data_IF_508147188363
#
_entry.id   IF_508147188363
#
_cell.length_a   1.000
_cell.length_b   1.000
_cell.length_c   1.000
_cell.angle_alpha   90.00
_cell.angle_beta   90.00
_cell.angle_gamma   90.00
#
_symmetry.space_group_name_H-M   'P 1'
#
loop_
_entity.id
_entity.type
_entity.pdbx_description
1 polymer ?
#
# COMPACT_ATOMS: atom_id res chain seq x y z
N UNK A 1 32.23 -65.73 -16.29
CA UNK A 1 32.42 -65.09 -14.60
C UNK A 1 32.68 -64.24 -14.41
N UNK A 2 31.29 -63.67 -13.71
CA UNK A 2 31.43 -62.28 -12.75
C UNK A 2 31.28 -60.93 -13.55
N UNK A 3 30.52 -60.65 -13.88
CA UNK A 3 30.09 -59.16 -13.62
C UNK A 3 28.33 -58.99 -14.40
N UNK A 4 27.40 -59.94 -13.91
CA UNK A 4 26.14 -59.62 -13.85
C UNK A 4 25.53 -59.63 -12.20
N UNK A 5 25.49 -58.08 -11.73
CA UNK A 5 25.47 -57.55 -10.74
C UNK A 5 25.60 -56.19 -10.79
N UNK A 6 24.89 -55.60 -10.04
CA UNK A 6 25.35 -53.33 -9.84
C UNK A 6 24.55 -52.98 -11.40
N UNK A 7 23.43 -53.34 -11.86
CA UNK A 7 22.78 -51.53 -12.24
C UNK A 7 21.53 -51.55 -11.95
N UNK A 8 21.14 -52.08 -10.85
CA UNK A 8 19.74 -52.34 -10.69
C UNK A 8 19.57 -51.92 -9.46
N UNK A 9 20.11 -50.92 -8.84
CA UNK A 9 19.51 -50.15 -7.32
C UNK A 9 19.82 -48.79 -7.75
N UNK A 10 19.17 -48.21 -8.64
CA UNK A 10 18.93 -46.95 -8.53
C UNK A 10 17.19 -46.93 -8.67
N UNK A 11 16.68 -47.64 -7.72
CA UNK A 11 15.33 -47.87 -7.54
C UNK A 11 15.26 -46.29 -6.69
N UNK A 12 14.55 -45.73 -7.58
CA UNK A 12 13.79 -44.99 -6.41
C UNK A 12 13.65 -44.07 -5.52
N UNK A 13 14.55 -43.14 -5.53
CA UNK A 13 14.71 -41.83 -4.98
C UNK A 13 14.31 -41.14 -5.54
N UNK A 14 13.07 -41.07 -6.75
CA UNK A 14 12.67 -39.84 -6.87
C UNK A 14 12.23 -39.18 -5.67
N UNK A 15 12.76 -38.20 -5.30
CA UNK A 15 12.08 -37.78 -4.38
C UNK A 15 10.79 -37.39 -4.48
N UNK A 16 9.62 -37.43 -4.26
CA UNK A 16 8.69 -37.00 -3.91
C UNK A 16 8.88 -35.57 -2.92
N UNK A 17 9.75 -34.66 -3.17
CA UNK A 17 9.94 -33.29 -2.82
C UNK A 17 8.14 -33.06 -2.94
N UNK A 18 7.35 -33.39 -2.75
CA UNK A 18 5.84 -32.23 -3.15
C UNK A 18 6.44 -31.39 -2.05
N UNK A 19 6.79 -30.01 -3.13
CA UNK A 19 6.01 -28.69 -2.43
C UNK A 19 5.36 -29.12 -1.84
N UNK A 20 5.47 -28.74 -0.39
CA UNK A 20 4.66 -28.70 0.41
C UNK A 20 4.92 -26.91 0.24
N UNK A 21 3.86 -26.50 -0.74
CA UNK A 21 3.62 -24.65 -0.37
C UNK A 21 3.02 -25.22 0.95
N UNK A 22 3.73 -24.56 1.66
CA UNK A 22 2.58 -24.09 3.03
C UNK A 22 2.32 -22.72 2.51
N UNK A 23 0.70 -22.95 1.82
CA UNK A 23 -0.20 -22.12 1.33
C UNK A 23 -0.39 -21.49 2.45
N UNK A 24 -0.10 -20.60 2.75
CA UNK A 24 0.14 -19.02 3.98
C UNK A 24 -1.04 -18.21 2.74
N UNK A 25 -2.19 -18.79 3.21
CA UNK A 25 -3.56 -18.58 2.44
C UNK A 25 -3.89 -16.74 2.60
N UNK A 26 -3.76 -16.59 1.60
CA UNK A 26 -3.60 -15.01 1.10
C UNK A 26 -4.82 -14.43 2.20
N UNK A 27 -4.70 -13.30 2.93
CA UNK A 27 -5.49 -12.79 3.47
C UNK A 27 -6.38 -12.24 2.77
N UNK A 28 -7.70 -12.07 3.38
CA UNK A 28 -8.90 -11.46 2.41
C UNK A 28 -8.96 -9.75 2.81
N UNK A 29 -9.54 -9.30 1.85
CA UNK A 29 -9.63 -7.77 2.03
C UNK A 29 -10.73 -7.41 2.67
N UNK A 30 -10.96 -6.37 3.15
CA UNK A 30 -12.52 -5.95 4.01
C UNK A 30 -12.15 -4.27 4.17
N UNK A 31 -13.39 -4.27 3.50
CA UNK A 31 -13.69 -2.74 4.12
C UNK A 31 -14.44 -2.83 5.24
N UNK A 32 -14.29 -1.51 6.57
CA UNK A 32 -14.51 -1.50 7.88
C UNK A 32 -15.81 -0.33 8.02
N UNK A 33 -17.01 -1.16 8.75
CA UNK A 33 -17.68 0.23 9.53
C UNK A 33 -17.58 -0.27 11.10
N UNK A 34 -17.63 1.23 11.69
CA UNK A 34 -17.89 0.87 13.22
C UNK A 34 -19.63 0.22 13.34
N UNK A 35 -19.78 -0.47 14.10
CA UNK A 35 -21.04 -0.90 14.79
C UNK A 35 -21.52 0.29 15.80
N UNK A 36 -22.60 0.60 15.52
CA UNK A 36 -23.03 1.97 16.02
C UNK A 36 -24.58 2.20 17.16
N UNK A 37 -24.78 0.49 17.09
CA UNK A 37 -25.78 -0.26 18.21
C UNK A 37 -25.38 -0.65 19.55
N UNK A 38 -26.27 0.13 20.09
CA UNK A 38 -26.13 0.23 21.82
C UNK A 38 -26.97 -0.70 22.25
N UNK A 39 -26.07 -1.35 23.11
CA UNK A 39 -26.50 -3.09 23.71
C UNK A 39 -25.62 -3.71 24.42
N UNK A 40 -25.39 -4.88 24.59
CA UNK A 40 -24.18 -5.67 25.79
C UNK A 40 -23.19 -6.52 25.08
N UNK A 41 -21.90 -5.49 25.43
CA UNK A 41 -20.43 -6.33 24.35
C UNK A 41 -20.84 -7.99 25.16
N UNK A 42 -19.93 -8.39 24.10
CA UNK A 42 -19.09 -8.39 22.70
C UNK A 42 -20.65 -8.30 21.62
N UNK A 43 -21.83 -8.23 21.73
CA UNK A 43 -22.89 -7.68 20.87
C UNK A 43 -23.38 -7.09 19.80
N UNK A 44 -22.41 -6.15 20.43
CA UNK A 44 -22.41 -4.79 19.43
C UNK A 44 -21.23 -3.76 19.78
N UNK A 45 -21.14 -2.46 19.33
CA UNK A 45 -19.88 -1.62 19.44
C UNK A 45 -18.31 -2.65 19.40
N UNK A 46 -19.32 -3.66 18.52
CA UNK A 46 -17.55 -4.27 17.30
C UNK A 46 -17.44 -3.79 16.10
N UNK A 47 -17.46 -4.45 14.84
CA UNK A 47 -17.70 -3.71 13.65
C UNK A 47 -17.71 -4.32 12.15
N UNK A 48 -18.49 -4.24 11.88
CA UNK A 48 -18.43 -4.61 10.32
C UNK A 48 -18.04 -4.72 9.15
N UNK A 49 -17.39 -5.81 8.71
CA UNK A 49 -16.68 -6.07 7.68
C UNK A 49 -17.11 -6.41 6.45
N UNK A 50 -17.04 -5.42 5.77
CA UNK A 50 -17.31 -5.78 3.82
C UNK A 50 -16.26 -6.81 3.21
N UNK A 51 -16.69 -7.64 2.18
CA UNK A 51 -15.28 -8.54 1.56
C UNK A 51 -15.62 -7.76 0.55
N UNK A 52 -14.40 -7.30 0.12
CA UNK A 52 -14.38 -6.64 -0.99
C UNK A 52 -14.35 -7.23 -2.45
N UNK A 53 -14.63 -6.71 -3.88
CA UNK A 53 -15.52 -7.62 -4.81
C UNK A 53 -16.21 -8.84 -4.44
N UNK A 54 -16.89 -8.93 -3.33
CA UNK A 54 -17.90 -9.86 -3.43
C UNK A 54 -19.24 -9.42 -2.61
N UNK A 55 -20.03 -10.49 -3.23
CA UNK A 55 -21.51 -9.60 -2.65
C UNK A 55 -22.14 -10.61 -1.68
N UNK A 56 -20.95 -11.01 -0.88
CA UNK A 56 -21.27 -11.73 0.64
C UNK A 56 -21.98 -10.13 1.64
N UNK A 57 -22.73 -11.00 2.45
CA UNK A 57 -23.09 -10.57 3.85
C UNK A 57 -21.65 -9.97 4.70
N UNK A 58 -22.21 -8.37 5.10
CA UNK A 58 -21.54 -8.17 5.94
C UNK A 58 -20.78 -8.93 7.34
N UNK A 59 -20.00 -9.19 7.80
CA UNK A 59 -19.49 -10.06 9.05
C UNK A 59 -19.02 -9.01 9.83
N UNK A 60 -20.03 -9.51 11.19
CA UNK A 60 -19.74 -9.05 12.10
C UNK A 60 -18.57 -9.52 12.96
N UNK A 61 -17.63 -8.50 13.94
CA UNK A 61 -16.63 -8.67 14.46
C UNK A 61 -16.62 -8.46 15.63
N UNK A 62 -16.10 -8.60 16.78
CA UNK A 62 -16.06 -7.87 18.20
C UNK A 62 -15.13 -7.18 18.76
N UNK A 63 -14.12 -7.40 17.50
CA UNK A 63 -12.59 -7.02 17.92
C UNK A 63 -11.89 -6.95 17.00
N UNK A 64 -10.95 -5.93 16.55
CA UNK A 64 -9.59 -5.70 15.81
C UNK A 64 -8.52 -6.21 16.49
N UNK A 65 -7.25 -7.20 15.89
CA UNK A 65 -5.99 -6.80 16.61
C UNK A 65 -5.54 -6.91 14.92
N UNK A 66 -4.05 -5.83 15.89
CA UNK A 66 -3.21 -5.84 15.01
C UNK A 66 -2.83 -4.32 14.64
N UNK A 67 -2.38 -3.62 13.87
CA UNK A 67 -2.56 -2.12 13.71
C UNK A 67 -3.49 -1.38 14.27
N UNK A 68 -3.09 -0.06 14.77
CA UNK A 68 -4.40 0.74 15.10
C UNK A 68 -4.69 1.52 14.05
N UNK A 69 -5.99 1.57 13.99
CA UNK A 69 -6.66 2.03 13.32
C UNK A 69 -7.43 3.41 13.38
N UNK A 70 -7.54 4.62 12.75
CA UNK A 70 -8.62 5.67 13.10
C UNK A 70 -9.71 5.62 13.01
N UNK A 71 -10.35 5.66 14.29
CA UNK A 71 -12.15 5.03 14.49
C UNK A 71 -13.13 5.86 13.14
N UNK A 72 -12.22 7.25 13.21
CA UNK A 72 -12.94 8.49 12.78
C UNK A 72 -12.71 8.24 11.04
N UNK A 73 -11.83 7.48 10.87
CA UNK A 73 -11.88 7.36 9.17
C UNK A 73 -11.74 6.22 8.46
N UNK A 74 -12.30 5.05 9.42
CA UNK A 74 -12.74 3.48 9.28
C UNK A 74 -12.96 3.81 7.56
N UNK A 75 -13.90 4.34 6.97
CA UNK A 75 -14.69 4.49 5.66
C UNK A 75 -12.77 4.78 4.84
N UNK A 76 -12.05 4.90 5.21
CA UNK A 76 -10.84 5.93 4.26
C UNK A 76 -9.67 3.86 4.00
N UNK A 77 -9.98 3.47 4.73
CA UNK A 77 -8.98 1.78 4.93
C UNK A 77 -9.91 0.57 4.07
N UNK A 78 -8.77 0.13 3.59
CA UNK A 78 -8.84 -1.31 2.98
C UNK A 78 -7.91 -2.65 3.88
N UNK A 79 -8.36 -2.97 4.70
CA UNK A 79 -7.42 -3.77 5.49
C UNK A 79 -7.75 -5.28 4.92
N UNK A 80 -6.03 -6.06 4.72
CA UNK A 80 -5.97 -7.29 4.48
C UNK A 80 -6.10 -8.14 5.64
N UNK A 81 -6.75 -9.15 5.94
CA UNK A 81 -6.44 -10.02 7.40
C UNK A 81 -7.47 -11.16 7.22
N UNK A 82 -7.19 -12.39 9.09
CA UNK A 82 -8.30 -13.34 9.20
C UNK A 82 -9.00 -13.25 9.95
N UNK A 83 -10.14 -13.53 9.75
CA UNK A 83 -11.46 -13.74 10.96
C UNK A 83 -11.38 -14.83 11.09
N UNK A 84 -10.82 -14.80 12.61
CA UNK A 84 -11.26 -15.76 13.14
C UNK A 84 -12.13 -16.25 14.68
N UNK A 85 -12.23 -17.08 15.33
CA UNK A 85 -13.45 -17.22 16.36
C UNK A 85 -12.60 -16.92 17.65
N UNK A 86 -12.76 -16.53 18.77
CA UNK A 86 -12.07 -16.73 20.07
C UNK A 86 -13.29 -18.26 21.24
N UNK A 87 -12.45 -18.60 22.15
CA UNK A 87 -13.09 -18.96 23.17
C UNK A 87 -14.56 -19.48 23.18
N UNK A 88 -14.97 -18.20 23.02
CA UNK A 88 -16.42 -18.07 23.43
C UNK A 88 -17.31 -18.36 22.30
N UNK A 89 -16.62 -18.21 21.22
CA UNK A 89 -17.15 -18.21 19.69
C UNK A 89 -17.11 -16.64 19.29
N UNK A 90 -16.86 -15.89 19.47
CA UNK A 90 -17.21 -14.55 18.61
C UNK A 90 -16.31 -14.08 18.29
N UNK A 91 -16.65 -13.59 16.85
CA UNK A 91 -15.79 -13.12 15.25
C UNK A 91 -14.44 -12.02 15.77
N UNK A 92 -13.40 -12.17 15.89
CA UNK A 92 -12.27 -11.37 15.80
C UNK A 92 -11.81 -11.07 14.51
N UNK A 93 -11.23 -10.07 14.22
CA UNK A 93 -10.24 -9.71 12.95
C UNK A 93 -8.95 -9.67 12.89
N UNK A 94 -7.98 -10.55 13.08
CA UNK A 94 -6.37 -10.29 12.73
C UNK A 94 -6.00 -9.48 11.98
N UNK A 95 -5.77 -8.44 11.77
CA UNK A 95 -5.20 -7.33 10.72
C UNK A 95 -3.53 -7.55 10.22
N UNK A 96 -3.70 -8.02 9.15
CA UNK A 96 -2.05 -8.47 8.35
C UNK A 96 -1.58 -7.53 7.67
N UNK A 97 -2.33 -6.91 6.91
CA UNK A 97 -2.31 -5.62 5.97
C UNK A 97 -3.68 -4.44 6.20
N UNK A 98 -3.09 -3.39 6.23
CA UNK A 98 -3.24 -1.81 6.16
C UNK A 98 -3.32 -0.92 4.95
N UNK A 99 -4.27 -0.73 4.57
CA UNK A 99 -4.37 0.18 3.50
C UNK A 99 -4.63 1.45 3.53
N UNK A 100 -4.78 2.99 3.14
CA UNK A 100 -5.59 3.40 4.07
C UNK A 100 -5.51 4.94 2.34
N UNK A 101 -6.81 5.68 2.89
CA UNK A 101 -7.09 5.96 0.58
C UNK A 101 -5.77 7.17 0.83
N UNK A 102 -4.97 7.25 -0.27
CA UNK A 102 -4.37 8.58 -0.63
C UNK A 102 -5.49 9.92 -0.81
N UNK A 103 -5.50 11.13 0.15
CA UNK A 103 -6.22 12.09 -0.38
C UNK A 103 -6.29 12.68 -1.83
N UNK A 104 -7.32 12.79 -2.47
CA UNK A 104 -7.58 13.85 -3.48
C UNK A 104 -8.13 14.47 -3.39
N UNK A 105 -8.20 15.97 -3.45
CA UNK A 105 -8.90 16.93 -3.85
C UNK A 105 -10.16 16.43 -4.60
N UNK A 106 -11.23 16.98 -3.87
CA UNK A 106 -12.46 16.47 -3.94
C UNK A 106 -12.61 16.53 -5.67
N UNK A 107 -12.88 14.71 -6.24
CA UNK A 107 -13.57 14.89 -7.48
C UNK A 107 -14.38 15.58 -8.08
N UNK A 108 -14.72 15.96 -9.32
CA UNK A 108 -15.79 16.65 -9.45
C UNK A 108 -16.78 15.40 -9.14
N UNK A 109 -17.88 15.77 -8.83
CA UNK A 109 -19.62 15.90 -8.50
C UNK A 109 -19.69 14.46 -9.34
N UNK A 110 -20.16 13.50 -9.00
CA UNK A 110 -20.57 12.01 -9.55
C UNK A 110 -21.72 12.54 -10.62
N UNK A 111 -21.73 12.65 -11.60
CA UNK A 111 -22.22 13.14 -12.92
C UNK A 111 -22.42 11.63 -13.25
N UNK A 112 -23.81 11.01 -12.22
CA UNK A 112 -24.55 9.60 -12.69
C UNK A 112 -23.81 8.30 -12.09
N UNK A 113 -24.71 7.55 -11.85
CA UNK A 113 -24.51 6.15 -11.63
C UNK A 113 -22.85 5.39 -10.95
N UNK A 114 -22.04 5.74 -10.62
CA UNK A 114 -20.77 5.27 -10.66
C UNK A 114 -21.00 4.09 -10.28
N UNK A 115 -20.85 2.66 -11.32
CA UNK A 115 -20.73 1.05 -10.91
C UNK A 115 -19.76 1.02 -9.62
N UNK A 116 -19.88 0.42 -8.46
CA UNK A 116 -19.11 -0.10 -7.59
C UNK A 116 -17.69 0.03 -7.86
N UNK A 117 -17.07 0.44 -7.30
CA UNK A 117 -15.39 0.10 -8.17
C UNK A 117 -14.77 -1.26 -7.68
N UNK A 118 -14.05 -1.80 -8.80
CA UNK A 118 -13.62 -3.24 -8.08
C UNK A 118 -11.71 -3.05 -7.71
N UNK A 119 -11.64 -3.81 -6.94
CA UNK A 119 -10.32 -3.60 -6.06
C UNK A 119 -9.36 -4.54 -6.80
N UNK A 120 -7.64 -3.84 -6.87
CA UNK A 120 -6.93 -4.44 -7.81
C UNK A 120 -5.77 -3.95 -6.82
N UNK A 121 -4.62 -4.96 -7.29
CA UNK A 121 -3.79 -5.10 -6.45
C UNK A 121 -2.61 -5.63 -7.95
N UNK A 122 -1.48 -4.76 -8.31
CA UNK A 122 -0.11 -5.27 -8.94
C UNK A 122 0.61 -6.87 -7.94
N UNK A 123 0.71 -7.32 -9.39
CA UNK A 123 1.37 -8.47 -8.98
C UNK A 123 2.71 -8.38 -10.71
N UNK A 124 3.33 -9.70 -10.74
CA UNK A 124 4.70 -10.29 -11.48
C UNK A 124 3.77 -10.39 -12.73
N UNK A 125 2.40 -10.44 -12.51
CA UNK A 125 1.75 -11.71 -13.58
C UNK A 125 0.83 -10.75 -14.38
N UNK A 126 0.71 -9.43 -13.49
CA UNK A 126 0.03 -8.20 -14.08
C UNK A 126 -1.14 -8.00 -13.00
N UNK A 127 -2.58 -7.28 -13.16
CA UNK A 127 -3.43 -7.06 -11.95
C UNK A 127 -3.89 -7.90 -11.63
N UNK A 128 -4.30 -8.22 -10.02
CA UNK A 128 -4.96 -9.24 -9.38
C UNK A 128 -6.17 -8.51 -8.73
N UNK A 129 -7.29 -9.14 -8.97
CA UNK A 129 -8.68 -8.76 -8.16
C UNK A 129 -8.57 -9.26 -6.86
N UNK A 130 -8.87 -8.45 -5.81
CA UNK A 130 -8.27 -9.36 -4.40
C UNK A 130 -10.20 -10.20 -4.46
N UNK A 131 -9.21 -10.53 -2.97
CA UNK A 131 -10.30 -12.09 -2.95
C UNK A 131 -11.07 -12.90 -3.89
N UNK A 132 -11.30 -12.52 -5.58
CA UNK A 132 -11.42 -13.50 -6.43
C UNK A 132 -10.49 -14.23 -7.16
N UNK A 133 -8.78 -13.54 -6.61
CA UNK A 133 -7.70 -14.00 -7.58
C UNK A 133 -8.02 -14.12 -8.94
N UNK A 134 -8.61 -13.15 -9.66
CA UNK A 134 -8.35 -13.60 -10.98
C UNK A 134 -7.72 -12.25 -11.68
N UNK A 135 -6.80 -12.76 -12.35
CA UNK A 135 -5.76 -11.96 -12.81
C UNK A 135 -5.96 -11.47 -14.25
N UNK A 136 -5.95 -10.04 -14.53
CA UNK A 136 -5.56 -9.53 -16.11
C UNK A 136 -4.33 -8.94 -16.48
N UNK A 137 -4.39 -9.39 -17.61
CA UNK A 137 -3.23 -8.05 -18.29
C UNK A 137 -3.37 -6.78 -18.47
N UNK A 138 -2.91 -6.25 -17.80
CA UNK A 138 -2.88 -4.85 -18.47
C UNK A 138 -1.56 -4.51 -18.86
N UNK A 139 -1.75 -3.78 -19.86
CA UNK A 139 -0.81 -2.59 -21.08
C UNK A 139 -0.05 -1.62 -19.97
N UNK A 140 -1.34 -1.00 -19.37
CA UNK A 140 -0.89 0.25 -19.05
C UNK A 140 -1.98 0.99 -17.60
N UNK A 141 -1.58 1.89 -17.32
CA UNK A 141 -2.71 2.54 -15.86
C UNK A 141 -2.58 4.22 -16.34
N UNK A 142 -3.99 4.02 -15.99
CA UNK A 142 -4.29 5.99 -15.93
C UNK A 142 -4.68 6.11 -14.45
N UNK A 143 -4.37 7.10 -13.69
CA UNK A 143 -5.06 7.95 -12.84
C UNK A 143 -4.59 9.70 -12.67
N UNK A 144 -5.09 10.07 -11.59
CA UNK A 144 -5.29 11.52 -11.43
C UNK A 144 -4.10 12.32 -10.62
N UNK A 145 -3.66 11.37 -9.65
CA UNK A 145 -3.07 11.93 -8.19
C UNK A 145 -1.70 12.86 -9.08
N UNK A 146 -0.89 12.05 -9.95
CA UNK A 146 0.20 12.48 -10.37
C UNK A 146 0.16 14.05 -11.20
N UNK A 147 -1.14 14.22 -11.94
CA UNK A 147 -1.75 15.39 -12.45
C UNK A 147 -2.33 16.69 -11.33
N UNK A 148 -2.80 15.94 -10.24
CA UNK A 148 -3.46 17.17 -9.59
C UNK A 148 -3.23 18.08 -7.94
N UNK A 149 -2.51 16.53 -7.86
CA UNK A 149 -1.50 16.52 -6.42
C UNK A 149 -0.59 17.72 -6.69
N UNK A 150 0.13 19.30 -6.23
CA UNK A 150 1.05 19.61 -6.98
C UNK A 150 2.37 19.13 -5.63
N UNK A 151 3.56 18.96 -6.46
CA UNK A 151 5.08 18.36 -5.44
C UNK A 151 4.65 17.18 -5.14
N UNK A 152 4.06 16.45 -5.22
CA UNK A 152 3.66 14.55 -5.26
C UNK A 152 4.80 14.47 -5.99
N UNK A 153 5.66 13.59 -5.35
CA UNK A 153 6.82 12.58 -5.68
C UNK A 153 6.36 11.19 -6.21
N UNK A 154 6.38 11.96 -8.01
CA UNK A 154 5.90 10.60 -8.77
C UNK A 154 6.43 9.28 -9.27
N UNK A 155 7.89 9.38 -9.00
CA UNK A 155 8.37 8.23 -9.01
C UNK A 155 8.14 7.27 -7.56
N UNK A 156 7.74 7.80 -6.44
CA UNK A 156 7.16 7.10 -5.19
C UNK A 156 6.03 6.40 -5.41
N UNK A 157 5.17 7.54 -5.79
CA UNK A 157 3.98 7.22 -6.03
C UNK A 157 3.55 5.84 -6.61
N UNK A 158 4.12 6.06 -8.56
CA UNK A 158 4.53 5.07 -9.43
C UNK A 158 4.78 3.59 -8.56
N UNK A 159 6.22 3.83 -8.13
CA UNK A 159 6.69 2.35 -7.40
C UNK A 159 5.49 2.07 -6.20
N UNK A 160 4.66 2.85 -5.57
CA UNK A 160 3.82 2.09 -4.55
C UNK A 160 2.19 1.28 -5.66
N UNK A 161 2.36 1.94 -6.64
CA UNK A 161 1.54 1.23 -7.77
C UNK A 161 1.89 -0.19 -8.23
N UNK A 162 2.92 0.07 -8.99
CA UNK A 162 3.58 -1.06 -9.55
C UNK A 162 3.96 -1.94 -8.85
N UNK A 163 5.06 -1.77 -6.99
CA UNK A 163 5.34 -3.20 -6.60
C UNK A 163 4.26 -4.19 -5.78
N UNK A 164 2.98 -3.46 -6.06
CA UNK A 164 1.58 -3.98 -5.52
C UNK A 164 1.30 -4.38 -3.86
N UNK A 165 1.70 -2.87 -3.41
CA UNK A 165 1.71 -2.33 -2.38
C UNK A 165 1.01 -1.21 -2.26
N UNK A 166 0.39 -1.26 -2.88
CA UNK A 166 -0.78 -0.06 -3.04
C UNK A 166 -2.01 -1.08 -3.36
N UNK A 167 -3.67 -0.80 -2.40
CA UNK A 167 -4.36 -1.42 -2.94
C UNK A 167 -5.35 -0.46 -4.17
N UNK A 168 -5.78 -1.01 -5.36
CA UNK A 168 -6.23 -0.16 -6.33
C UNK A 168 -7.95 -0.03 -6.26
N UNK A 169 -8.66 0.81 -6.51
CA UNK A 169 -10.33 0.90 -7.03
C UNK A 169 -9.97 1.58 -8.62
N UNK A 170 -10.81 0.98 -9.08
CA UNK A 170 -10.84 1.42 -10.75
C UNK A 170 -11.28 0.69 -11.03
N UNK A 171 -11.10 0.43 -12.56
CA UNK A 171 -11.93 -0.39 -13.68
C UNK A 171 -10.74 -0.71 -14.99
N UNK A 172 -11.14 -2.04 -15.72
CA UNK A 172 -10.13 -2.43 -16.67
C UNK A 172 -10.84 -1.94 -18.20
N UNK A 173 -10.52 -1.38 -18.98
CA UNK A 173 -11.13 -0.91 -20.02
C UNK A 173 -9.90 -1.07 -21.30
N UNK A 174 -10.19 -2.36 -22.01
CA UNK A 174 -9.08 -2.37 -23.16
C UNK A 174 -7.87 -2.53 -22.79
N UNK A 175 -7.25 -3.28 -22.08
CA UNK A 175 -6.48 -3.48 -21.20
C UNK A 175 -5.88 -2.58 -20.71
N UNK A 176 -6.43 -1.34 -20.43
CA UNK A 176 -6.06 -0.16 -19.47
C UNK A 176 -6.40 -0.11 -18.06
N UNK A 177 -6.09 0.15 -17.09
CA UNK A 177 -6.47 -0.11 -16.07
C UNK A 177 -6.66 1.69 -15.83
N UNK A 178 -7.92 2.29 -15.24
CA UNK A 178 -8.21 3.08 -14.89
C UNK A 178 -8.64 3.38 -13.35
N UNK A 179 -7.39 3.98 -12.90
CA UNK A 179 -7.33 3.85 -11.37
C UNK A 179 -8.41 5.06 -10.89
N UNK A 180 -9.24 5.01 -9.86
CA UNK A 180 -9.95 6.02 -9.14
C UNK A 180 -9.57 6.41 -8.39
N UNK A 181 -9.06 5.44 -7.12
CA UNK A 181 -8.34 5.51 -6.06
C UNK A 181 -7.35 4.92 -5.90
N UNK A 182 -6.53 4.93 -4.93
CA UNK A 182 -5.47 4.68 -4.37
C UNK A 182 -5.57 4.28 -2.89
N UNK A 183 -5.34 3.23 -2.59
CA UNK A 183 -4.95 2.79 -0.88
C UNK A 183 -3.74 2.74 -0.77
N UNK A 184 -2.91 3.62 0.15
CA UNK A 184 -1.64 3.21 0.27
C UNK A 184 -1.31 2.35 1.26
N UNK A 185 -0.11 0.78 1.37
CA UNK A 185 0.35 0.53 2.48
C UNK A 185 0.36 1.61 4.01
N UNK A 186 -0.05 0.99 5.03
CA UNK A 186 0.47 1.34 6.42
C UNK A 186 0.98 0.48 7.78
N UNK A 187 1.87 0.85 7.81
CA UNK A 187 2.83 1.46 7.56
C UNK A 187 4.07 1.53 6.35
N UNK A 188 3.79 2.67 5.66
CA UNK A 188 4.92 2.47 4.24
C UNK A 188 6.06 2.23 4.17
N UNK A 189 6.15 1.05 4.30
CA UNK A 189 8.14 0.37 4.95
C UNK A 189 7.83 -0.98 3.77
N UNK A 190 8.58 -0.46 1.96
CA UNK A 190 8.79 -1.67 1.77
C UNK A 190 10.24 -2.29 2.17
N UNK A 191 11.12 -1.04 2.52
CA UNK A 191 12.23 -1.48 3.09
C UNK A 191 12.58 -0.44 3.99
N UNK A 192 13.63 -1.01 5.00
CA UNK A 192 13.98 -0.28 6.06
C UNK A 192 15.21 1.24 4.83
N UNK A 193 15.13 2.48 4.98
CA UNK A 193 15.73 3.59 4.71
C UNK A 193 17.13 2.85 5.36
N UNK A 194 18.54 3.09 4.35
CA UNK A 194 19.85 2.69 4.48
C UNK A 194 20.19 4.23 5.11
N UNK A 195 20.95 3.26 6.43
CA UNK A 195 21.75 4.40 7.31
C UNK A 195 22.47 5.33 6.63
N UNK A 196 22.31 6.92 7.09
CA UNK A 196 23.29 7.67 6.33
C UNK A 196 24.23 8.06 6.75
N UNK A 197 25.29 8.13 5.66
CA UNK A 197 26.71 8.62 6.19
C UNK A 197 26.39 9.64 7.10
N UNK A 198 27.62 9.61 7.49
CA UNK A 198 28.29 11.38 8.50
C UNK A 198 28.84 12.30 6.90
N UNK A 199 28.14 13.28 6.88
CA UNK A 199 29.00 14.29 5.90
C UNK A 199 29.00 15.02 6.56
N UNK A 200 30.75 15.10 6.44
CA UNK A 200 31.23 16.49 7.07
C UNK A 200 31.76 17.47 5.36
N UNK A 201 30.88 18.87 5.80
CA UNK A 201 30.65 19.37 4.98
C UNK A 201 31.64 21.08 5.03
N UNK A 202 32.79 21.14 4.18
CA UNK A 202 33.52 22.14 4.79
C UNK A 202 32.97 23.67 4.90
N UNK A 203 33.57 24.48 5.67
CA UNK A 203 32.73 25.58 6.34
C UNK A 203 31.77 26.58 4.71
N UNK A 204 30.87 26.84 5.14
CA UNK A 204 29.75 27.69 4.25
C UNK A 204 29.18 26.50 3.43
N UNK A 205 29.15 25.60 3.32
CA UNK A 205 28.39 24.02 2.64
C UNK A 205 27.40 23.44 3.80
N UNK A 206 26.68 23.16 3.23
CA UNK A 206 25.25 22.18 3.97
C UNK A 206 25.44 21.29 3.05
N UNK A 207 25.13 19.81 3.97
CA UNK A 207 24.69 18.41 3.76
C UNK A 207 23.62 18.73 2.55
N UNK A 208 23.64 18.54 1.74
CA UNK A 208 22.51 18.25 0.45
C UNK A 208 22.21 16.86 0.36
N UNK A 209 20.75 16.76 0.71
CA UNK A 209 19.42 15.31 0.59
C UNK A 209 19.21 15.42 -0.88
N UNK A 210 18.95 13.95 -1.62
CA UNK A 210 17.66 13.98 -2.40
C UNK A 210 16.82 12.88 -1.89
N UNK A 211 15.75 11.91 -2.63
CA UNK A 211 14.73 11.22 -2.29
C UNK A 211 14.31 10.61 -3.07
N UNK A 212 14.33 9.29 -3.12
CA UNK A 212 14.44 8.05 -3.77
C UNK A 212 12.71 7.53 -4.41
N UNK A 213 12.70 6.51 -4.45
CA UNK A 213 11.10 6.07 -5.05
C UNK A 213 10.70 4.70 -3.23
N UNK A 214 11.49 5.20 -2.30
CA UNK A 214 10.99 4.71 -1.10
C UNK A 214 10.67 5.80 -0.10
N UNK A 215 10.82 6.77 -0.48
CA UNK A 215 10.74 8.13 0.17
C UNK A 215 12.21 8.20 1.67
N UNK A 216 12.98 7.50 0.77
CA UNK A 216 14.08 7.48 1.98
C UNK A 216 15.33 8.39 1.64
N UNK A 217 15.46 9.70 2.73
CA UNK A 217 16.23 10.55 2.50
C UNK A 217 17.84 9.71 1.92
N UNK A 218 18.25 10.77 1.25
CA UNK A 218 19.48 10.15 0.71
C UNK A 218 20.62 11.28 0.44
N UNK A 219 21.91 10.97 1.37
CA UNK A 219 22.70 12.12 1.24
C UNK A 219 23.28 11.99 -0.34
N UNK A 220 23.47 13.77 -0.92
CA UNK A 220 23.46 14.23 -2.13
C UNK A 220 24.87 14.82 -2.17
N UNK A 221 25.55 14.95 -1.10
CA UNK A 221 26.49 15.32 -0.92
C UNK A 221 27.03 16.83 0.00
N UNK A 222 27.50 18.00 -0.49
CA UNK A 222 27.24 19.07 0.18
C UNK A 222 27.37 20.03 -0.84
N UNK A 223 25.97 21.41 -0.48
CA UNK A 223 26.22 22.35 -1.32
C UNK A 223 26.21 23.66 -0.68
N UNK A 224 26.69 24.36 -1.56
CA UNK A 224 26.59 26.09 -0.96
C UNK A 224 25.03 26.38 -0.79
N UNK A 225 24.77 26.87 0.06
CA UNK A 225 23.52 27.76 0.18
C UNK A 225 23.18 29.23 -0.98
N UNK A 226 22.73 28.68 -2.41
CA UNK A 226 22.44 29.83 -3.40
C UNK A 226 21.43 31.13 -2.73
N UNK A 227 22.03 32.31 -2.99
CA UNK A 227 21.63 33.25 -2.92
C UNK A 227 20.01 33.67 -3.81
N UNK A 228 19.34 32.84 -4.66
CA UNK A 228 18.95 32.57 -5.77
C UNK A 228 17.34 31.77 -5.85
N UNK A 229 17.47 31.22 -4.45
CA UNK A 229 16.42 30.17 -4.64
C UNK A 229 15.04 31.55 -4.29
N UNK A 230 14.10 30.81 -5.39
CA UNK A 230 12.84 31.02 -5.49
C UNK A 230 11.97 31.38 -4.68
N UNK A 231 11.91 32.33 -4.06
CA UNK A 231 10.39 31.88 -3.03
C UNK A 231 9.48 31.87 -3.02
N UNK A 232 8.94 30.82 -3.16
CA UNK A 232 7.55 30.63 -3.54
C UNK A 232 6.82 30.35 -2.27
N UNK A 233 6.05 30.77 -2.09
CA UNK A 233 4.61 30.15 -0.60
C UNK A 233 4.44 28.53 -1.48
N UNK A 234 5.29 27.63 -0.99
CA UNK A 234 4.67 26.08 -1.23
C UNK A 234 3.24 25.99 -0.38
N UNK A 235 2.55 25.57 -1.13
CA UNK A 235 1.75 24.87 0.13
C UNK A 235 0.80 23.65 -0.93
N UNK A 236 0.69 22.62 0.13
CA UNK A 236 -0.15 21.02 -0.43
C UNK A 236 -1.34 21.36 -0.70
N UNK A 237 -1.55 20.29 -0.85
CA UNK A 237 -3.10 20.18 -1.19
C UNK A 237 -3.45 19.43 0.06
N UNK A 238 -5.17 19.77 0.34
CA UNK A 238 -5.44 18.77 1.37
C UNK A 238 -5.49 17.81 1.67
N UNK A 239 -5.18 17.34 3.27
CA UNK A 239 -4.88 16.03 3.41
C UNK A 239 -3.00 15.62 3.31
N UNK A 240 -2.18 16.90 2.33
CA UNK A 240 -1.07 16.74 2.33
C UNK A 240 -0.05 17.46 3.55
N UNK A 241 1.21 17.07 3.85
CA UNK A 241 1.78 18.00 4.13
C UNK A 241 3.16 17.68 3.94
N UNK A 242 3.86 18.93 3.84
CA UNK A 242 5.03 19.79 3.06
C UNK A 242 6.47 18.55 3.51
N UNK A 243 7.04 18.13 2.72
CA UNK A 243 8.43 17.62 3.32
C UNK A 243 9.70 18.72 2.58
N UNK A 244 10.43 19.20 3.15
CA UNK A 244 11.66 19.63 2.81
C UNK A 244 13.10 19.18 2.69
N UNK A 245 13.67 19.33 1.71
CA UNK A 245 15.04 18.77 1.55
C UNK A 245 15.91 20.00 1.28
N UNK A 246 17.10 19.83 1.68
CA UNK A 246 18.44 20.96 0.70
C UNK A 246 18.74 20.03 0.04
N UNK A 247 19.03 20.90 -0.86
CA UNK A 247 19.14 19.78 -2.47
C UNK A 247 20.83 20.25 -2.85
N UNK A 248 21.26 19.69 -3.77
CA UNK A 248 22.70 19.83 -4.23
C UNK A 248 22.78 21.15 -5.06
N UNK A 249 21.20 21.96 -5.79
CA UNK A 249 21.31 23.23 -6.16
C UNK A 249 21.58 24.02 -5.18
N UNK A 250 21.90 23.84 -3.81
CA UNK A 250 21.73 25.09 -2.88
C UNK A 250 20.69 25.84 -2.74
N UNK A 251 19.46 25.22 -3.08
CA UNK A 251 18.36 25.37 -2.91
C UNK A 251 17.11 24.47 -1.96
N UNK A 252 15.85 24.44 -1.39
CA UNK A 252 15.48 23.70 -0.54
C UNK A 252 14.33 23.31 -2.59
N UNK A 253 14.48 21.74 -2.38
CA UNK A 253 13.65 20.80 -2.94
C UNK A 253 12.22 20.69 -2.18
N UNK A 254 11.02 20.80 -2.45
CA UNK A 254 9.85 20.67 -1.80
C UNK A 254 8.93 19.43 -2.16
N UNK A 255 8.39 18.64 -1.33
CA UNK A 255 7.68 17.57 -1.59
C UNK A 255 5.90 17.47 -1.26
N UNK A 256 5.10 17.06 -1.36
CA UNK A 256 3.82 16.90 -0.57
C UNK A 256 3.71 15.74 -0.33
N UNK A 257 3.20 14.85 0.81
CA UNK A 257 3.50 13.68 0.97
C UNK A 257 2.10 13.77 2.04
N UNK A 258 0.91 12.41 1.82
CA UNK A 258 -0.02 12.53 2.79
C UNK A 258 0.18 12.14 4.22
N UNK A 259 -0.44 13.06 5.18
CA UNK A 259 0.20 13.28 6.37
C UNK A 259 -0.13 12.02 7.13
N UNK A 260 -0.72 11.14 6.63
CA UNK A 260 -0.79 10.06 7.59
C UNK A 260 0.24 9.12 7.50
N UNK A 261 1.26 9.68 6.55
CA UNK A 261 2.63 8.76 6.61
C UNK A 261 4.11 9.65 7.04
N UNK A 262 3.51 10.87 7.69
CA UNK A 262 4.72 11.49 8.29
C UNK A 262 4.62 11.42 10.12
#
# INVERSE_FOLDING_TARGET
MIFKLIVIVSCLIAICLGDAEFGLKTPFFYTIKRDLRKCAAPMCGGYYLSKVNTIQDDIYVYAIQGDKLDDNALDQYIVGGKVTKDSNGFQKLTITDTNRLAPLDATPSPSNVVAKPTYYRYSADGVVELNENQKHQVTNYTETYTTTIRWLQTEWFTNRIVSGSAVLAGRISNSVLKIDKVFLHVPDQLDECPQQPIVDCIQGYLPAFKRDANRCKLTDGCARPSKFCPTLAIVCNQGYSIVRLFSKTGCYKFYCDPSFLL
#
